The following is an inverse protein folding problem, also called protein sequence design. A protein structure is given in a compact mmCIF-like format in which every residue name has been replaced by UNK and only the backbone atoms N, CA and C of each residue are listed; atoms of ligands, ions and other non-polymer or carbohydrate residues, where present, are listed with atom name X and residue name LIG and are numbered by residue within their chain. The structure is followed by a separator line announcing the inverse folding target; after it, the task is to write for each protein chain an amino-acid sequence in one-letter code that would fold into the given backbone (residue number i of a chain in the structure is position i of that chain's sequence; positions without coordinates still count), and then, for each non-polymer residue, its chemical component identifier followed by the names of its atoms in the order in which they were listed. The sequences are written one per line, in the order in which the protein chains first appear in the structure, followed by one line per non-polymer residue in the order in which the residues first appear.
data_IF_185708957134
#
_entry.id   IF_185708957134
#
_cell.length_a   1.000
_cell.length_b   1.000
_cell.length_c   1.000
_cell.angle_alpha   90.00
_cell.angle_beta   90.00
_cell.angle_gamma   90.00
#
_symmetry.space_group_name_H-M   'P 1'
#
loop_
_entity.id
_entity.type
_entity.pdbx_description
1 polymer ?
#
# COMPACT_ATOMS: atom_id res chain seq x y z
N UNK A 1 -10.79 16.45 -8.78
CA UNK A 1 -10.21 15.29 -8.37
C UNK A 1 -9.26 14.54 -9.51
N UNK A 2 -9.16 14.30 -10.66
CA UNK A 2 -8.53 13.58 -11.57
C UNK A 2 -7.71 14.83 -11.45
N UNK A 3 -7.98 15.98 -12.39
CA UNK A 3 -6.65 17.20 -12.32
C UNK A 3 -6.04 17.33 -11.36
N UNK A 4 -6.64 17.29 -10.04
CA UNK A 4 -5.68 17.57 -8.92
C UNK A 4 -4.75 16.00 -8.30
N UNK A 5 -5.30 14.75 -8.61
CA UNK A 5 -3.96 14.17 -8.31
C UNK A 5 -3.26 14.10 -9.72
N UNK A 6 -3.59 14.34 -10.69
CA UNK A 6 -2.36 14.62 -12.13
C UNK A 6 -1.67 15.59 -11.98
N UNK A 7 -2.18 17.23 -11.30
CA UNK A 7 -1.04 18.05 -10.97
C UNK A 7 -0.53 18.05 -9.51
N UNK A 8 -0.95 17.55 -8.72
CA UNK A 8 -0.33 17.27 -7.04
C UNK A 8 1.19 17.07 -7.19
N UNK A 9 2.15 17.80 -6.48
CA UNK A 9 3.02 17.80 -6.50
C UNK A 9 4.00 16.58 -6.22
N UNK A 10 3.86 14.97 -6.20
CA UNK A 10 4.18 14.42 -5.91
C UNK A 10 5.97 14.04 -5.61
N UNK A 11 6.68 14.93 -6.25
CA UNK A 11 7.96 14.88 -6.12
C UNK A 11 8.38 15.86 -4.88
N UNK A 12 7.21 16.60 -4.48
CA UNK A 12 8.12 17.38 -3.40
C UNK A 12 7.37 16.94 -2.02
N UNK A 13 7.86 15.92 -1.74
CA UNK A 13 8.09 14.84 -0.42
C UNK A 13 8.20 15.71 0.95
N UNK A 14 8.99 16.74 0.94
CA UNK A 14 9.25 17.29 2.02
C UNK A 14 8.21 18.54 2.27
N UNK A 15 7.17 18.86 1.56
CA UNK A 15 6.05 19.47 1.84
C UNK A 15 4.81 19.23 2.25
N UNK A 16 4.21 17.92 1.80
CA UNK A 16 3.79 17.42 2.14
C UNK A 16 3.53 16.23 3.12
N UNK A 17 2.65 16.19 4.38
CA UNK A 17 2.67 14.98 5.20
C UNK A 17 2.05 13.58 4.78
N UNK A 18 2.26 12.25 5.79
CA UNK A 18 1.42 11.33 5.67
C UNK A 18 -0.12 11.68 5.61
N UNK A 19 -0.79 12.64 6.36
CA UNK A 19 -1.85 13.08 6.89
C UNK A 19 -2.71 13.74 5.61
N UNK A 20 -1.72 14.56 4.87
CA UNK A 20 -2.50 15.08 3.76
C UNK A 20 -2.08 14.24 1.76
N UNK A 21 -1.36 13.07 2.06
CA UNK A 21 -1.81 11.93 1.26
C UNK A 21 -2.69 11.40 1.80
N UNK A 22 -2.95 10.91 2.73
CA UNK A 22 -4.42 10.26 3.06
C UNK A 22 -5.47 10.58 3.08
N UNK A 23 -5.68 11.77 3.23
CA UNK A 23 -6.63 13.02 3.47
C UNK A 23 -7.00 12.97 1.64
N UNK A 24 -6.32 13.19 0.85
CA UNK A 24 -5.94 12.84 -0.67
C UNK A 24 -6.64 11.73 -0.85
N UNK A 25 -6.10 10.65 -0.56
CA UNK A 25 -6.34 9.18 -0.76
C UNK A 25 -8.15 8.77 -0.25
N UNK A 26 -8.32 9.44 0.83
CA UNK A 26 -9.57 9.28 1.25
C UNK A 26 -10.66 9.48 0.72
N UNK A 27 -10.28 11.06 0.00
CA UNK A 27 -11.22 11.44 -0.67
C UNK A 27 -11.29 11.09 -2.18
N UNK A 28 -10.31 10.90 -2.50
CA UNK A 28 -10.54 9.88 -3.79
C UNK A 28 -11.32 8.67 -3.79
N UNK A 29 -10.80 8.01 -2.93
CA UNK A 29 -11.66 6.54 -2.80
C UNK A 29 -13.14 7.17 -2.17
N UNK A 30 -13.50 7.83 -1.84
CA UNK A 30 -15.34 7.60 -1.29
C UNK A 30 -16.09 8.74 -2.76
N UNK A 31 -15.20 9.50 -3.46
CA UNK A 31 -15.47 10.04 -5.25
C UNK A 31 -15.40 8.97 -5.70
N UNK A 32 -14.29 8.06 -6.03
CA UNK A 32 -14.74 7.03 -7.09
C UNK A 32 -15.58 5.86 -6.01
N UNK A 33 -16.43 5.51 -5.23
CA UNK A 33 -17.21 4.61 -4.87
C UNK A 33 -18.36 5.23 -5.07
N UNK A 34 -18.64 6.62 -5.04
CA UNK A 34 -19.88 7.19 -5.70
C UNK A 34 -20.03 7.46 -6.80
N UNK A 35 -18.75 7.54 -7.63
CA UNK A 35 -18.94 7.69 -9.36
C UNK A 35 -19.19 6.08 -9.52
N UNK A 36 -18.73 5.26 -9.34
CA UNK A 36 -19.29 3.64 -9.36
C UNK A 36 -20.75 3.33 -9.28
N UNK A 37 -21.09 3.45 -7.89
CA UNK A 37 -22.52 3.53 -7.72
C UNK A 37 -23.68 4.17 -8.88
N UNK A 38 -22.85 5.20 -9.00
CA UNK A 38 -24.03 6.35 -9.76
C UNK A 38 -23.88 5.26 -11.50
N UNK A 39 -22.61 4.59 -11.60
CA UNK A 39 -22.33 4.09 -12.60
C UNK A 39 -23.85 3.00 -12.85
N UNK A 40 -23.45 1.73 -11.98
CA UNK A 40 -24.11 0.66 -11.38
C UNK A 40 -25.49 0.90 -11.85
N UNK A 41 -26.09 1.80 -10.83
CA UNK A 41 -27.38 2.33 -10.86
C UNK A 41 -28.14 2.98 -11.80
N UNK A 42 -26.94 3.09 -13.69
CA UNK A 42 -27.50 3.90 -14.33
C UNK A 42 -28.88 5.27 -14.11
N UNK A 43 -27.95 5.90 -12.81
CA UNK A 43 -28.36 7.10 -12.24
C UNK A 43 -28.05 8.54 -13.61
N UNK A 44 -27.24 7.89 -14.44
CA UNK A 44 -26.78 9.21 -15.47
C UNK A 44 -26.48 8.12 -16.64
N UNK A 45 -25.65 8.88 -17.74
CA UNK A 45 -25.50 8.56 -19.40
C UNK A 45 -24.27 7.85 -19.27
N UNK A 46 -24.13 7.03 -20.50
CA UNK A 46 -22.30 6.90 -21.21
C UNK A 46 -21.50 7.58 -20.07
N UNK A 47 -21.60 8.55 -20.49
CA UNK A 47 -20.75 9.62 -20.09
C UNK A 47 -19.77 9.68 -18.76
N UNK A 48 -20.71 8.74 -17.76
CA UNK A 48 -19.87 8.31 -16.20
C UNK A 48 -19.31 7.34 -16.39
N UNK A 49 -19.22 6.28 -17.38
CA UNK A 49 -18.32 5.35 -17.81
C UNK A 49 -17.09 5.56 -17.80
N UNK A 50 -16.80 6.14 -18.81
CA UNK A 50 -15.65 7.18 -19.21
C UNK A 50 -14.73 7.36 -18.39
N UNK A 51 -15.98 8.41 -17.70
CA UNK A 51 -14.96 9.20 -16.31
C UNK A 51 -14.59 8.41 -15.65
N UNK A 52 -15.55 7.22 -14.93
CA UNK A 52 -15.29 6.25 -13.64
C UNK A 52 -13.69 5.62 -14.02
N UNK A 53 -13.72 5.38 -15.32
CA UNK A 53 -12.36 4.88 -16.35
C UNK A 53 -11.05 5.74 -16.19
N UNK A 54 -11.36 7.00 -16.52
CA UNK A 54 -9.98 7.76 -15.94
C UNK A 54 -9.84 8.08 -14.89
N UNK A 55 -10.72 8.30 -14.13
CA UNK A 55 -10.57 8.67 -12.85
C UNK A 55 -9.96 7.55 -11.72
N UNK A 56 -10.23 6.17 -12.45
CA UNK A 56 -9.50 4.66 -12.05
C UNK A 56 -7.85 5.00 -12.00
N UNK A 57 -8.00 5.31 -13.54
CA UNK A 57 -6.36 5.04 -14.04
C UNK A 57 -6.00 6.03 -13.30
N UNK A 58 -6.50 7.05 -13.60
CA UNK A 58 -5.50 8.40 -12.68
C UNK A 58 -5.40 7.97 -11.25
N UNK A 59 -6.17 7.85 -10.66
CA UNK A 59 -6.07 7.43 -8.99
C UNK A 59 -5.06 6.03 -9.12
N UNK A 60 -4.92 5.28 -9.70
CA UNK A 60 -4.05 4.56 -9.85
C UNK A 60 -2.23 4.44 -10.45
N UNK A 61 -2.36 5.56 -10.69
CA UNK A 61 -0.96 6.52 -11.44
C UNK A 61 -0.38 7.53 -9.97
N UNK A 62 -1.41 7.65 -9.38
CA UNK A 62 -0.68 8.36 -8.46
C UNK A 62 0.84 8.17 -7.72
N UNK A 63 1.47 8.86 -7.76
CA UNK A 63 3.07 7.92 -6.81
C UNK A 63 3.16 8.09 -5.57
N UNK A 64 2.19 8.39 -4.89
CA UNK A 64 1.87 8.62 -3.26
C UNK A 64 1.01 8.08 -2.62
N UNK A 65 0.52 6.77 -3.79
CA UNK A 65 -0.56 5.26 -2.93
C UNK A 65 0.46 4.76 -3.03
N UNK A 66 0.30 3.92 -1.58
CA UNK A 66 0.62 2.47 -1.59
C UNK A 66 0.18 1.69 -2.32
N UNK A 67 0.56 -0.12 -2.35
CA UNK A 67 0.53 -0.91 -3.18
C UNK A 67 -1.21 -1.51 -2.56
N UNK A 68 -1.05 -1.03 -0.94
CA UNK A 68 -2.37 -1.44 -0.23
C UNK A 68 -3.41 -0.51 -0.74
N UNK A 69 -3.10 1.01 -0.52
CA UNK A 69 -4.11 1.96 -1.28
C UNK A 69 -4.57 1.69 -2.53
N UNK A 70 -3.91 1.61 -3.64
CA UNK A 70 -4.25 1.29 -4.83
C UNK A 70 -5.09 0.06 -5.09
N UNK A 71 -4.82 -1.20 -4.14
CA UNK A 71 -5.67 -2.37 -3.82
C UNK A 71 -7.45 -1.86 -3.82
N UNK A 72 -7.52 -0.83 -2.28
CA UNK A 72 -8.34 -0.45 -2.07
C UNK A 72 -9.35 0.28 -3.07
N UNK A 73 -8.29 1.35 -4.24
CA UNK A 73 -9.03 2.12 -5.15
C UNK A 73 -9.64 1.00 -6.14
N UNK A 74 -8.63 -0.45 -6.69
CA UNK A 74 -9.69 -1.45 -7.78
C UNK A 74 -11.26 -1.71 -7.06
N UNK A 75 -10.82 -2.22 -5.54
CA UNK A 75 -11.98 -2.16 -5.04
C UNK A 75 -13.00 -1.55 -5.20
N UNK A 76 -12.98 -0.71 -4.62
CA UNK A 76 -14.10 1.00 -4.82
C UNK A 76 -14.62 1.05 -6.25
N UNK A 77 -14.08 0.58 -7.11
CA UNK A 77 -14.56 1.34 -8.17
C UNK A 77 -15.57 -0.29 -9.13
N UNK A 78 -16.01 -1.01 -8.21
CA UNK A 78 -16.74 -2.36 -8.72
C UNK A 78 -17.94 -1.74 -9.26
N UNK A 79 -18.40 -2.48 -10.35
CA UNK A 79 -17.35 -3.46 -10.99
C UNK A 79 -16.53 -2.57 -12.18
N UNK A 80 -15.64 -2.70 -11.80
CA UNK A 80 -13.71 -2.29 -12.47
C UNK A 80 -13.95 -2.09 -13.95
N UNK A 81 -13.97 -0.77 -14.26
CA UNK A 81 -14.14 -0.42 -15.64
C UNK A 81 -12.63 -1.35 -16.36
N UNK A 82 -11.74 -0.92 -15.61
CA UNK A 82 -10.36 -1.15 -16.37
C UNK A 82 -9.98 -2.69 -16.39
N UNK A 83 -10.41 -3.38 -15.73
CA UNK A 83 -10.06 -4.88 -15.64
C UNK A 83 -8.39 -5.24 -15.34
N UNK A 84 -8.54 -4.49 -14.72
CA UNK A 84 -6.88 -4.52 -13.04
C UNK A 84 -7.42 -5.67 -12.47
N UNK A 85 -6.35 -6.55 -12.46
CA UNK A 85 -6.26 -7.29 -11.37
C UNK A 85 -5.36 -6.94 -9.96
N UNK A 86 -5.61 -7.25 -9.01
CA UNK A 86 -5.37 -7.07 -7.84
C UNK A 86 -4.09 -8.29 -7.79
N UNK A 87 -3.01 -7.77 -7.24
CA UNK A 87 -2.08 -8.96 -7.00
C UNK A 87 -1.79 -8.95 -5.41
N UNK A 88 -1.37 -10.24 -5.38
CA UNK A 88 -1.43 -11.02 -3.19
C UNK A 88 -0.82 -10.09 -3.19
N UNK A 89 0.42 -9.57 -3.69
CA UNK A 89 1.80 -8.72 -2.82
C UNK A 89 0.73 -7.56 -2.74
N UNK A 90 0.08 -6.85 -3.61
CA UNK A 90 -0.49 -5.31 -2.95
C UNK A 90 -1.11 -5.14 -1.79
N UNK A 91 -2.09 -6.59 -1.54
CA UNK A 91 -2.83 -6.24 -0.65
C UNK A 91 -2.17 -6.84 1.01
N UNK A 92 -0.71 -7.03 0.92
CA UNK A 92 0.15 -7.55 2.03
C UNK A 92 0.53 -6.43 2.19
N UNK A 93 0.80 -5.49 1.33
CA UNK A 93 1.67 -4.66 1.12
C UNK A 93 2.17 -3.83 2.63
N UNK A 94 3.26 -3.92 3.21
CA UNK A 94 3.24 -3.13 4.61
C UNK A 94 3.75 -2.27 4.45
N UNK A 95 4.16 -1.34 3.75
CA UNK A 95 4.96 0.10 3.93
C UNK A 95 3.56 0.80 3.37
N UNK A 96 3.47 2.25 4.20
CA UNK A 96 2.74 3.40 3.63
C UNK A 96 3.10 4.22 2.78
N UNK A 97 4.59 4.58 2.88
CA UNK A 97 4.96 5.65 2.02
C UNK A 97 6.24 4.48 0.94
N UNK A 98 6.39 4.13 1.07
CA UNK A 98 7.28 3.38 -0.04
C UNK A 98 6.16 2.00 -0.75
N UNK A 99 6.43 2.53 -1.98
CA UNK A 99 5.67 2.05 -3.28
C UNK A 99 6.61 1.43 -4.04
N UNK A 100 6.06 0.25 -4.71
CA UNK A 100 6.71 -0.77 -5.41
C UNK A 100 7.49 -0.39 -6.48
N UNK A 101 8.53 -0.36 -7.28
CA UNK A 101 9.22 0.24 -8.17
C UNK A 101 8.33 -0.33 -9.60
N UNK A 102 8.17 0.97 -10.41
CA UNK A 102 7.10 0.32 -11.43
C UNK A 102 7.95 -0.96 -12.36
N UNK A 103 9.35 -1.23 -12.34
CA UNK A 103 10.17 -1.91 -13.38
C UNK A 103 10.54 -3.57 -12.54
N UNK A 104 10.24 -3.29 -11.23
CA UNK A 104 9.79 -4.78 -10.63
C UNK A 104 9.47 -5.78 -10.85
N UNK A 105 9.69 -6.76 -11.15
CA UNK A 105 8.80 -8.25 -11.59
C UNK A 105 8.19 -8.54 -10.09
N UNK A 106 7.09 -8.89 -10.10
CA UNK A 106 6.05 -9.72 -9.48
C UNK A 106 6.89 -10.50 -8.56
N UNK A 107 7.93 -10.98 -9.37
CA UNK A 107 8.74 -12.60 -8.47
C UNK A 107 9.77 -11.72 -8.00
N UNK A 108 10.36 -10.48 -7.90
CA UNK A 108 11.44 -9.83 -7.46
C UNK A 108 11.13 -9.33 -6.21
N UNK A 109 9.72 -9.13 -6.12
CA UNK A 109 9.08 -8.86 -4.78
C UNK A 109 8.42 -9.90 -3.78
N UNK A 110 8.19 -11.01 -4.47
CA UNK A 110 7.86 -12.01 -3.39
C UNK A 110 9.17 -12.12 -3.03
N UNK A 111 10.16 -12.12 -3.63
CA UNK A 111 11.45 -12.71 -3.04
C UNK A 111 11.82 -11.48 -1.78
N UNK A 112 11.69 -10.42 -2.03
CA UNK A 112 11.59 -9.55 -0.98
C UNK A 112 10.90 -9.89 0.14
N UNK A 113 9.64 -9.98 0.04
CA UNK A 113 8.88 -10.49 1.03
C UNK A 113 9.07 -12.01 1.76
N UNK A 114 9.88 -13.20 1.26
CA UNK A 114 10.31 -13.91 1.52
C UNK A 114 11.45 -13.60 2.60
N UNK A 115 12.00 -12.31 2.15
CA UNK A 115 13.44 -12.29 3.00
C UNK A 115 12.79 -11.59 4.30
N UNK A 116 12.04 -10.54 4.14
CA UNK A 116 11.05 -9.87 5.32
C UNK A 116 11.08 -10.85 6.47
N UNK A 117 9.84 -11.74 5.91
CA UNK A 117 9.29 -12.68 6.66
C UNK A 117 9.88 -13.72 7.50
N UNK A 118 11.19 -14.30 6.62
CA UNK A 118 12.70 -15.10 7.14
C UNK A 118 13.21 -14.29 8.27
N UNK A 119 13.74 -13.08 8.22
CA UNK A 119 14.17 -11.55 9.06
C UNK A 119 13.17 -11.69 9.88
N UNK A 120 12.17 -11.51 10.05
CA UNK A 120 11.15 -11.10 10.94
C UNK A 120 10.18 -12.20 12.07
N UNK A 121 10.88 -13.92 11.11
CA UNK A 121 10.12 -15.02 12.09
C UNK A 121 10.67 -16.35 12.48
N UNK A 122 12.34 -15.11 12.63
CA UNK A 122 13.60 -16.30 13.09
C UNK A 122 13.05 -16.28 14.69
N UNK A 123 13.22 -18.02 15.24
CA UNK A 123 12.94 -18.74 16.29
C UNK A 123 14.07 -18.14 17.17
N UNK A 124 13.17 -16.67 17.97
CA UNK A 124 13.46 -16.24 19.48
C UNK A 124 12.89 -17.48 19.70
N UNK A 125 13.46 -18.41 20.63
CA UNK A 125 12.42 -19.37 21.37
C UNK A 125 11.54 -19.38 22.22
N UNK A 126 10.25 -19.20 21.32
CA UNK A 126 9.30 -19.06 21.56
C UNK A 126 8.83 -20.59 22.24
N UNK A 127 8.16 -20.31 23.68
CA UNK A 127 7.38 -20.99 24.40
C UNK A 127 6.44 -22.04 23.80
N UNK A 128 6.39 -23.08 23.60
CA UNK A 128 4.97 -24.07 23.09
C UNK A 128 3.81 -23.73 23.35
N UNK A 129 3.27 -22.22 24.54
CA UNK A 129 2.13 -21.83 24.87
C UNK A 129 2.14 -20.97 23.87
N UNK A 130 3.10 -20.30 23.45
CA UNK A 130 2.65 -18.95 22.86
C UNK A 130 2.76 -19.33 20.80
N UNK A 131 3.56 -20.86 20.89
CA UNK A 131 3.49 -20.86 19.48
C UNK A 131 2.29 -21.77 19.23
N UNK A 132 1.39 -22.45 20.28
CA UNK A 132 -0.36 -23.02 20.09
C UNK A 132 -0.91 -21.49 20.06
N UNK A 133 -0.69 -20.36 21.01
CA UNK A 133 -1.36 -19.43 20.82
C UNK A 133 -1.44 -18.60 19.60
N UNK A 134 -0.55 -18.78 18.61
CA UNK A 134 -0.19 -17.62 17.69
C UNK A 134 -0.72 -18.54 16.46
N UNK A 135 -0.76 -20.18 16.49
CA UNK A 135 -1.32 -21.31 15.63
C UNK A 135 -3.12 -21.22 15.90
N UNK A 136 -3.54 -20.62 17.03
CA UNK A 136 -4.87 -20.44 17.06
C UNK A 136 -5.19 -19.05 17.07
N UNK A 137 -4.35 -18.38 17.02
CA UNK A 137 -4.56 -16.58 16.03
C UNK A 137 -3.89 -16.84 14.64
N UNK A 138 -4.12 -17.91 14.10
CA UNK A 138 -4.23 -18.15 12.72
C UNK A 138 -5.20 -16.95 11.85
N UNK A 139 -4.81 -15.38 12.11
CA UNK A 139 -4.58 -14.43 10.78
C UNK A 139 -3.92 -14.85 10.11
N UNK A 140 -3.74 -14.71 8.48
CA UNK A 140 -3.24 -14.95 7.96
C UNK A 140 -1.95 -13.87 8.01
N UNK A 141 -0.75 -14.96 8.25
CA UNK A 141 0.85 -14.35 8.19
C UNK A 141 0.63 -13.94 7.10
N UNK A 142 0.79 -11.99 7.03
CA UNK A 142 1.37 -11.86 6.12
C UNK A 142 2.40 -11.81 5.10
N UNK A 143 2.45 -12.08 3.91
CA UNK A 143 3.62 -12.32 2.58
C UNK A 143 4.87 -11.39 2.83
N UNK A 144 4.73 -10.69 3.81
CA UNK A 144 5.57 -10.02 4.39
C UNK A 144 6.32 -10.22 5.79
N UNK A 145 5.55 -11.37 6.36
CA UNK A 145 6.16 -11.05 7.74
C UNK A 145 5.27 -10.16 8.49
N UNK A 146 6.06 -10.29 9.79
CA UNK A 146 5.29 -8.95 10.93
C UNK A 146 6.75 -8.10 10.70
N UNK A 147 6.55 -6.64 9.93
CA UNK A 147 7.51 -6.08 9.53
C UNK A 147 6.57 -4.57 10.95
N UNK A 148 7.37 -4.26 11.47
CA UNK A 148 7.12 -3.06 12.57
C UNK A 148 7.99 -2.03 12.43
N UNK A 149 7.49 -0.71 11.97
CA UNK A 149 8.02 0.48 11.77
C UNK A 149 8.43 1.36 13.48
N UNK A 150 9.31 1.25 13.69
CA UNK A 150 9.21 2.35 14.74
C UNK A 150 9.34 3.59 14.65
N UNK A 151 8.21 4.46 14.55
CA UNK A 151 7.74 5.48 14.23
C UNK A 151 8.81 6.66 14.81
N UNK A 152 9.52 7.61 14.72
CA UNK A 152 10.17 8.36 15.69
C UNK A 152 9.15 9.46 16.66
N UNK A 153 8.05 9.70 15.73
CA UNK A 153 6.79 10.78 15.86
C UNK A 153 5.28 10.22 15.51
N UNK A 154 4.40 11.18 15.47
CA UNK A 154 3.21 10.96 15.41
C UNK A 154 3.60 10.66 13.60
N UNK A 155 3.12 9.72 13.28
CA UNK A 155 3.13 9.38 11.27
C UNK A 155 2.16 10.35 10.70
N UNK A 156 1.50 11.03 11.37
CA UNK A 156 0.10 11.79 10.61
C UNK A 156 1.29 13.25 10.53
N UNK A 157 1.89 13.43 11.56
CA UNK A 157 2.84 14.87 11.41
C UNK A 157 3.77 14.74 10.78
N UNK A 158 4.57 13.87 10.45
CA UNK A 158 5.67 13.42 9.58
C UNK A 158 5.68 13.88 8.42
N UNK A 159 6.45 14.44 7.34
CA UNK A 159 6.63 14.50 6.30
C UNK A 159 6.64 13.27 5.39
N UNK A 160 6.41 13.12 4.01
CA UNK A 160 6.27 12.19 3.40
C UNK A 160 7.38 11.77 3.32
N UNK A 161 8.68 12.36 2.89
CA UNK A 161 9.86 11.58 3.25
C UNK A 161 10.85 11.61 3.95
N UNK A 162 9.87 11.97 5.81
CA UNK A 162 10.91 11.21 6.81
C UNK A 162 10.08 9.89 7.25
N UNK A 163 8.77 9.79 6.96
CA UNK A 163 8.12 8.42 6.87
C UNK A 163 8.93 7.63 6.00
N UNK A 164 9.19 7.82 4.84
CA UNK A 164 9.62 7.13 3.92
C UNK A 164 11.21 6.85 4.07
N UNK A 165 11.97 7.21 4.85
CA UNK A 165 13.42 7.28 5.34
C UNK A 165 13.59 6.33 6.45
N UNK A 166 12.38 6.19 7.54
CA UNK A 166 12.46 5.48 8.42
C UNK A 166 11.78 4.05 8.38
N UNK A 167 10.58 3.77 7.13
CA UNK A 167 10.54 2.94 6.43
C UNK A 167 11.72 2.01 5.49
N UNK A 168 12.56 2.42 5.04
CA UNK A 168 13.83 1.92 4.36
C UNK A 168 14.92 1.50 5.24
N UNK A 169 14.75 2.51 6.38
CA UNK A 169 15.91 2.02 7.58
C UNK A 169 15.57 0.82 7.86
N UNK A 170 14.42 0.42 8.07
CA UNK A 170 14.10 -1.07 9.06
C UNK A 170 13.93 -2.13 7.55
N UNK A 171 13.91 -1.47 6.32
CA UNK A 171 14.02 -2.47 5.21
C UNK A 171 15.99 -2.94 5.20
N UNK A 172 16.35 -2.00 5.47
CA UNK A 172 17.62 -2.23 5.08
C UNK A 172 18.45 -3.19 6.74
N UNK A 173 17.77 -2.76 7.71
CA UNK A 173 17.82 -3.97 9.15
C UNK A 173 17.58 -4.82 9.13
N UNK A 174 16.24 -5.23 8.24
CA UNK A 174 15.83 -6.48 8.07
C UNK A 174 16.82 -7.23 7.02
N UNK A 175 17.03 -6.45 6.12
CA UNK A 175 18.24 -7.30 4.95
C UNK A 175 19.60 -7.41 5.60
N UNK A 176 20.51 -6.19 6.55
CA UNK A 176 21.50 -6.64 6.86
C UNK A 176 21.43 -8.16 8.30
N UNK A 177 20.21 -7.89 8.67
CA UNK A 177 19.85 -9.48 9.83
C UNK A 177 20.58 -11.06 9.27
N UNK A 178 19.88 -10.43 7.77
CA UNK A 178 19.68 -12.14 6.71
C UNK A 178 21.23 -12.04 6.21
N UNK A 179 21.85 -11.16 5.76
CA UNK A 179 23.19 -11.00 5.28
C UNK A 179 24.76 -10.84 5.86
N UNK A 180 24.33 -10.69 7.33
CA UNK A 180 25.61 -10.28 7.80
C UNK A 180 24.90 -11.64 8.85
N UNK A 181 25.41 -13.05 8.53
CA UNK A 181 25.79 -13.80 9.38
C UNK A 181 27.49 -14.09 9.07
N UNK A 182 27.61 -14.13 10.42
CA UNK A 182 29.48 -15.05 10.42
C UNK A 182 29.51 -15.87 9.66
#
# INVERSE_FOLDING_TARGET
MISTLAKYPWWAVNHYTVKDRDVLFQTTEKMLRALANAVKYKQFNIVHERLLAEFQETSLKAPGFSEKQKTRLILAAKPSPTGVTISRIATDWPFETLVRNPNASDEMVEFYAYLFRKATMSPTMVSLAEHSAAEASNAATSLFGNIVIPWSSSKETMTFAEAASQEWAVVEALLRRLLCVP
#
